data_IF_265284971904
#
_entry.id   IF_265284971904
#
_cell.length_a   1.000
_cell.length_b   1.000
_cell.length_c   1.000
_cell.angle_alpha   90.00
_cell.angle_beta   90.00
_cell.angle_gamma   90.00
#
_symmetry.space_group_name_H-M   'P 1'
#
loop_
_entity.id
_entity.type
_entity.pdbx_description
1 polymer ?
#
# COMPACT_ATOMS: atom_id res chain seq x y z
N UNK A 1 0.83 30.20 -45.95
CA UNK A 1 1.55 30.02 -44.10
C UNK A 1 0.22 30.48 -43.14
N UNK A 2 -0.65 29.60 -42.98
CA UNK A 2 -1.04 29.32 -40.95
C UNK A 2 -1.73 28.17 -41.20
N UNK A 3 -1.36 27.22 -40.67
CA UNK A 3 -2.25 25.93 -40.23
C UNK A 3 -3.64 26.44 -38.70
N UNK A 4 -4.65 26.02 -39.07
CA UNK A 4 -5.56 26.26 -38.05
C UNK A 4 -5.32 24.71 -37.00
N UNK A 5 -5.63 25.42 -35.94
CA UNK A 5 -6.55 24.21 -34.99
C UNK A 5 -6.24 24.31 -33.51
N UNK A 6 -7.28 24.91 -32.96
CA UNK A 6 -7.05 24.41 -31.37
C UNK A 6 -7.55 23.30 -30.82
N UNK A 7 -6.28 23.01 -30.33
CA UNK A 7 -6.32 21.49 -29.69
C UNK A 7 -6.73 21.22 -28.07
N UNK A 8 -7.88 20.65 -27.78
CA UNK A 8 -8.33 20.65 -26.26
C UNK A 8 -7.84 19.17 -25.93
N UNK A 9 -8.09 18.87 -24.38
CA UNK A 9 -7.65 17.79 -24.35
C UNK A 9 -6.49 17.21 -23.91
N UNK A 10 -5.69 17.39 -22.93
CA UNK A 10 -4.40 16.78 -21.58
C UNK A 10 -5.83 15.78 -20.82
N UNK A 11 -6.89 15.51 -21.39
CA UNK A 11 -7.70 14.34 -20.22
C UNK A 11 -7.91 12.83 -20.55
N UNK A 12 -6.79 12.19 -21.05
CA UNK A 12 -7.13 10.84 -21.91
C UNK A 12 -6.05 10.28 -22.47
N UNK A 13 -4.88 10.07 -20.94
CA UNK A 13 -4.19 8.97 -20.87
C UNK A 13 -4.19 7.39 -20.58
N UNK A 14 -5.85 7.15 -21.41
CA UNK A 14 -6.23 5.83 -21.12
C UNK A 14 -6.30 5.41 -22.61
N UNK A 15 -5.93 4.85 -22.93
CA UNK A 15 -5.37 3.43 -24.20
C UNK A 15 -4.12 2.68 -23.78
N UNK A 16 -4.70 1.20 -23.19
CA UNK A 16 -5.13 0.37 -24.07
C UNK A 16 -4.27 -0.19 -25.14
N UNK A 17 -2.76 -0.72 -25.19
CA UNK A 17 -2.55 -1.21 -25.87
C UNK A 17 -2.61 -3.01 -25.59
N UNK A 18 -3.64 -3.01 -25.75
CA UNK A 18 -3.56 -4.73 -26.91
C UNK A 18 -2.94 -4.84 -27.67
N UNK A 19 -2.03 -6.02 -27.76
CA UNK A 19 -1.02 -6.56 -29.18
C UNK A 19 -0.54 -7.60 -28.45
N UNK A 20 -0.63 -8.67 -27.29
CA UNK A 20 -1.50 -9.72 -28.55
C UNK A 20 -0.63 -10.87 -28.66
N UNK A 21 -0.28 -11.98 -27.58
CA UNK A 21 -1.61 -12.93 -27.21
C UNK A 21 -0.63 -12.48 -25.76
N UNK A 22 -1.66 -12.63 -24.66
CA UNK A 22 -1.28 -12.56 -22.82
C UNK A 22 0.02 -11.68 -22.62
N UNK A 23 -0.12 -10.08 -22.69
CA UNK A 23 0.76 -9.16 -22.62
C UNK A 23 0.97 -9.25 -21.35
N UNK A 24 2.57 -9.89 -20.86
CA UNK A 24 2.46 -9.58 -19.39
C UNK A 24 2.19 -8.07 -18.83
N UNK A 25 1.57 -8.32 -18.22
CA UNK A 25 1.12 -7.21 -17.11
C UNK A 25 2.40 -6.85 -16.42
N UNK A 26 2.59 -5.85 -15.38
CA UNK A 26 3.59 -6.70 -14.37
C UNK A 26 2.70 -6.59 -13.33
N UNK A 27 3.00 -7.84 -12.89
CA UNK A 27 2.39 -8.74 -12.10
C UNK A 27 2.24 -6.88 -10.89
N UNK A 28 1.00 -7.10 -11.18
CA UNK A 28 0.02 -6.40 -9.84
C UNK A 28 0.01 -7.37 -9.29
N UNK A 29 0.72 -8.32 -8.69
CA UNK A 29 0.67 -9.43 -7.54
C UNK A 29 -0.05 -7.74 -6.40
N UNK A 30 -1.23 -8.28 -6.24
CA UNK A 30 -2.24 -7.30 -4.89
C UNK A 30 -0.77 -7.50 -3.89
N UNK A 31 -0.36 -5.83 -4.01
CA UNK A 31 0.75 -5.65 -2.94
C UNK A 31 0.05 -5.39 -1.66
N UNK A 32 0.17 -6.27 -0.73
CA UNK A 32 -1.03 -6.13 0.17
C UNK A 32 -1.19 -5.51 1.12
N UNK A 33 -2.55 -4.47 0.11
CA UNK A 33 -2.80 -2.99 0.46
C UNK A 33 -2.58 -3.04 2.12
N UNK A 34 -3.36 -3.85 2.47
CA UNK A 34 -2.87 -3.83 4.19
C UNK A 34 -1.60 -3.70 4.79
N UNK A 35 -0.77 -4.32 4.86
CA UNK A 35 0.39 -4.37 4.90
C UNK A 35 1.06 -2.83 4.65
N UNK A 36 1.27 -2.08 3.57
CA UNK A 36 0.98 -0.99 2.88
C UNK A 36 0.36 -0.18 4.05
N UNK A 37 -1.06 0.31 4.53
CA UNK A 37 -1.70 0.50 4.98
C UNK A 37 -1.22 0.64 6.53
N UNK A 38 -0.99 -0.24 6.91
CA UNK A 38 -0.18 -0.57 8.18
C UNK A 38 1.15 0.21 8.41
N UNK A 39 1.82 -0.56 7.65
CA UNK A 39 2.96 0.79 7.39
C UNK A 39 2.92 2.13 7.49
N UNK A 40 2.30 2.56 6.14
CA UNK A 40 1.87 3.93 6.14
C UNK A 40 1.51 4.73 7.77
N UNK A 41 0.05 3.74 8.57
CA UNK A 41 -0.17 4.35 9.99
C UNK A 41 0.86 4.38 10.76
N UNK A 42 1.94 3.28 10.63
CA UNK A 42 2.79 3.56 11.71
C UNK A 42 3.96 5.03 11.28
N UNK A 43 4.31 5.28 9.90
CA UNK A 43 4.59 6.25 9.70
C UNK A 43 3.92 7.51 9.85
N UNK A 44 3.12 7.85 9.59
CA UNK A 44 2.32 8.75 10.16
C UNK A 44 2.22 9.39 11.60
N UNK A 45 2.41 8.39 12.59
CA UNK A 45 2.40 8.54 13.85
C UNK A 45 4.22 8.80 14.43
N UNK A 46 4.69 9.08 13.35
CA UNK A 46 6.51 9.54 13.43
C UNK A 46 7.62 8.06 13.89
N UNK A 47 6.43 6.76 13.75
CA UNK A 47 7.62 5.67 13.87
C UNK A 47 8.19 5.21 12.55
N UNK A 48 9.31 4.85 12.34
CA UNK A 48 10.05 4.04 11.47
C UNK A 48 9.61 2.55 10.73
N UNK A 49 9.04 2.44 9.91
CA UNK A 49 9.21 0.99 8.87
C UNK A 49 10.62 0.18 9.19
N UNK A 50 10.69 -0.78 10.21
CA UNK A 50 11.24 -1.82 10.48
C UNK A 50 11.06 -3.18 9.61
N UNK A 51 11.96 -3.90 9.43
CA UNK A 51 11.46 -5.39 9.38
C UNK A 51 10.69 -6.42 10.38
N UNK A 52 10.36 -5.57 11.95
CA UNK A 52 9.83 -6.11 12.46
C UNK A 52 8.10 -5.67 12.39
N UNK A 53 8.10 -4.64 11.93
CA UNK A 53 6.68 -3.32 11.93
C UNK A 53 6.15 -4.26 10.16
N UNK A 54 7.14 -4.36 9.68
CA UNK A 54 6.72 -5.23 8.22
C UNK A 54 5.90 -6.65 9.15
N UNK A 55 6.82 -7.18 9.57
CA UNK A 55 6.60 -8.96 10.03
C UNK A 55 4.97 -8.57 10.88
N UNK A 56 4.65 -7.67 11.84
CA UNK A 56 3.71 -7.25 12.60
C UNK A 56 2.63 -7.08 11.69
N UNK A 57 2.55 -6.29 10.89
CA UNK A 57 1.62 -6.01 10.08
C UNK A 57 0.93 -6.85 9.02
N UNK A 58 1.97 -8.12 8.72
CA UNK A 58 1.88 -8.80 7.93
C UNK A 58 0.25 -10.70 8.25
N UNK A 59 0.83 -10.54 10.07
CA UNK A 59 0.65 -10.79 11.15
C UNK A 59 -1.01 -10.29 11.20
N UNK A 60 -1.42 -8.98 11.15
CA UNK A 60 -2.43 -8.05 10.96
C UNK A 60 -3.08 -8.79 9.67
N UNK A 61 -2.82 -7.84 8.39
CA UNK A 61 -3.28 -8.83 7.83
C UNK A 61 -3.71 -10.65 7.46
N UNK A 62 -3.50 -11.78 8.30
CA UNK A 62 -3.83 -12.68 8.20
C UNK A 62 -4.73 -12.89 9.30
N UNK A 63 -5.17 -11.67 9.79
CA UNK A 63 -6.29 -11.70 10.67
C UNK A 63 -5.65 -12.16 12.54
N UNK A 64 -4.40 -12.09 12.70
CA UNK A 64 -3.87 -12.05 13.94
C UNK A 64 -3.45 -10.67 14.30
N UNK A 65 -4.74 -10.47 14.85
CA UNK A 65 -4.58 -8.80 15.44
C UNK A 65 -3.41 -8.67 16.91
N UNK A 66 -3.63 -9.76 17.77
CA UNK A 66 -3.20 -9.65 18.99
C UNK A 66 -1.37 -9.95 18.84
N UNK A 67 -1.09 -11.07 17.66
CA UNK A 67 0.35 -11.17 17.51
C UNK A 67 1.08 -9.46 17.07
N UNK A 68 -0.01 -9.35 16.11
CA UNK A 68 0.33 -8.14 15.20
C UNK A 68 0.59 -7.00 16.42
N UNK A 69 0.03 -6.32 17.71
CA UNK A 69 -0.17 -5.74 18.40
C UNK A 69 1.06 -5.76 19.25
N UNK A 70 1.02 -7.23 19.80
CA UNK A 70 2.67 -7.67 20.38
C UNK A 70 4.25 -6.98 19.86
N UNK A 71 3.39 -7.41 18.55
CA UNK A 71 5.26 -7.46 17.45
C UNK A 71 5.45 -6.28 17.12
N UNK A 72 4.44 -5.37 17.18
CA UNK A 72 4.68 -3.40 16.95
C UNK A 72 5.21 -2.83 18.57
N UNK A 73 4.52 -3.38 19.62
CA UNK A 73 4.85 -3.14 20.78
C UNK A 73 6.10 -3.68 21.18
N UNK A 74 6.86 -4.83 20.90
CA UNK A 74 8.42 -4.85 20.73
C UNK A 74 9.33 -4.15 19.96
N UNK A 75 8.63 -4.09 19.00
CA UNK A 75 9.54 -3.09 18.45
C UNK A 75 9.00 -1.24 18.59
N UNK A 76 8.97 -1.24 20.09
CA UNK A 76 8.54 0.22 20.23
C UNK A 76 7.74 0.81 20.13
N UNK A 77 6.66 0.41 19.52
CA UNK A 77 5.04 1.16 19.26
C UNK A 77 4.38 1.25 20.38
N UNK A 78 3.68 2.41 20.56
CA UNK A 78 3.10 2.31 21.88
C UNK A 78 1.40 1.56 21.36
N UNK A 79 1.11 0.40 22.36
CA UNK A 79 -0.39 -0.19 22.43
C UNK A 79 -1.35 0.41 21.06
N UNK A 80 -1.30 2.11 21.79
CA UNK A 80 -2.80 2.46 20.90
C UNK A 80 -2.48 2.44 19.10
N UNK A 81 -1.16 2.65 19.25
CA UNK A 81 -0.95 3.28 17.66
C UNK A 81 -0.66 1.58 16.79
N UNK A 82 -0.11 0.74 17.58
CA UNK A 82 -0.14 -0.80 17.42
C UNK A 82 -1.87 -1.25 16.94
N UNK A 83 -2.22 -1.27 17.68
CA UNK A 83 -3.76 -1.94 17.58
C UNK A 83 -4.40 -0.95 16.56
N UNK A 84 -4.33 0.60 16.18
CA UNK A 84 -4.68 1.10 14.94
C UNK A 84 -4.08 0.51 13.85
N UNK A 85 -2.84 0.26 14.15
CA UNK A 85 -2.51 0.23 12.45
C UNK A 85 -2.58 -1.66 12.30
N UNK A 86 -2.61 -2.36 13.20
CA UNK A 86 -2.97 -3.54 12.71
C UNK A 86 -4.52 -3.90 12.58
N UNK A 87 -5.74 -2.64 12.84
CA UNK A 87 -6.80 -2.64 12.28
C UNK A 87 -7.02 -2.28 11.07
N UNK A 88 -5.84 -1.24 10.70
CA UNK A 88 -6.04 -1.04 9.31
C UNK A 88 -5.48 -1.97 8.51
N UNK A 89 -4.36 -2.90 8.58
CA UNK A 89 -4.23 -4.13 7.94
C UNK A 89 -5.07 -5.47 7.79
N UNK A 90 -6.25 -5.05 8.13
CA UNK A 90 -7.35 -6.05 8.49
C UNK A 90 -8.55 -5.52 7.98
#
# INVERSE_FOLDING_TARGET
MRPSARIPSILAGLVLAAGGTLVAAPAATAAPTSIQDCEQYVVQHGKQVTAAVGQACYEGQIGNQTSCAASLQAAGISAKIASGACRAAH
#
